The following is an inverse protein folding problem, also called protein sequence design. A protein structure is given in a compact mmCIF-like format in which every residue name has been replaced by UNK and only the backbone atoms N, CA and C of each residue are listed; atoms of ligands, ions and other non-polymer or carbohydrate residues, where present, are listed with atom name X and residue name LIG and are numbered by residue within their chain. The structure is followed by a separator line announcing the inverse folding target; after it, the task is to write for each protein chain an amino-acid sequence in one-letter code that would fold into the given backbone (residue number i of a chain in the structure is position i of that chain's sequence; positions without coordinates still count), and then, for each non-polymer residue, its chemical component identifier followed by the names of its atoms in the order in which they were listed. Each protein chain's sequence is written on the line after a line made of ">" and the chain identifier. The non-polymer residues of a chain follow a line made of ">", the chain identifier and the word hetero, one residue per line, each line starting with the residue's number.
data_IF_521326833181
#
_entry.id   IF_521326833181
#
_cell.length_a   1.000
_cell.length_b   1.000
_cell.length_c   1.000
_cell.angle_alpha   90.00
_cell.angle_beta   90.00
_cell.angle_gamma   90.00
#
_symmetry.space_group_name_H-M   'P 1'
#
loop_
_entity.id
_entity.type
_entity.pdbx_description
1 polymer ?
#
# COMPACT_ATOMS: atom_id res chain seq x y z
N UNK A 1 -79.02 24.44 -7.60
CA UNK A 1 -79.51 22.93 -6.68
C UNK A 1 -78.82 22.22 -7.57
N UNK A 2 -77.87 21.43 -7.06
CA UNK A 2 -77.30 21.08 -5.53
C UNK A 2 -75.51 20.96 -5.81
N UNK A 3 -74.94 20.49 -5.14
CA UNK A 3 -73.82 20.35 -4.92
C UNK A 3 -73.95 18.79 -3.98
N UNK A 4 -72.66 18.00 -4.42
CA UNK A 4 -72.08 16.64 -3.59
C UNK A 4 -70.50 16.24 -3.84
N UNK A 5 -70.07 16.03 -3.08
CA UNK A 5 -68.60 15.61 -2.79
C UNK A 5 -68.49 14.21 -1.91
N UNK A 6 -67.66 13.38 -2.44
CA UNK A 6 -66.88 12.76 -1.84
C UNK A 6 -67.20 10.86 -1.97
N UNK A 7 -65.97 10.11 -1.99
CA UNK A 7 -64.93 9.78 -0.89
C UNK A 7 -63.93 9.23 -1.49
N UNK A 8 -62.69 9.12 -0.63
CA UNK A 8 -61.60 7.69 -0.86
C UNK A 8 -61.85 6.55 -0.67
N UNK A 9 -61.43 5.49 -1.08
CA UNK A 9 -61.11 4.14 -0.76
C UNK A 9 -60.12 3.14 -1.11
N UNK A 10 -59.16 3.20 -0.35
CA UNK A 10 -58.24 2.29 -0.24
C UNK A 10 -58.51 0.64 -0.26
N UNK A 11 -58.28 -0.05 -1.46
CA UNK A 11 -58.12 -1.23 -1.31
C UNK A 11 -56.87 -1.77 -1.97
N UNK A 12 -56.08 -2.78 -1.24
CA UNK A 12 -55.06 -3.52 -1.20
C UNK A 12 -54.81 -4.71 -2.24
N UNK A 13 -53.37 -5.07 -2.59
CA UNK A 13 -53.13 -5.87 -3.74
C UNK A 13 -53.66 -7.25 -2.82
N UNK A 14 -53.93 -8.23 -3.98
CA UNK A 14 -54.18 -9.66 -3.60
C UNK A 14 -52.66 -10.52 -3.56
N UNK A 15 -52.35 -11.70 -2.23
CA UNK A 15 -51.32 -12.15 -2.76
C UNK A 15 -51.44 -13.90 -3.13
N UNK A 16 -50.52 -13.82 -4.25
CA UNK A 16 -50.68 -15.09 -4.95
C UNK A 16 -49.60 -16.09 -5.41
N UNK A 17 -49.13 -16.85 -4.63
CA UNK A 17 -48.26 -17.54 -4.54
C UNK A 17 -48.27 -18.53 -5.54
N UNK A 18 -46.83 -18.94 -6.86
CA UNK A 18 -46.43 -20.20 -7.07
C UNK A 18 -45.35 -20.15 -7.78
N UNK A 19 -44.24 -20.38 -6.37
CA UNK A 19 -43.14 -21.67 -7.29
C UNK A 19 -43.14 -21.77 -8.73
N UNK A 20 -42.06 -21.58 -9.43
CA UNK A 20 -40.62 -22.19 -10.16
C UNK A 20 -39.54 -21.86 -9.60
N UNK A 21 -38.81 -22.84 -9.53
CA UNK A 21 -37.58 -22.92 -9.56
C UNK A 21 -36.66 -22.86 -10.99
N UNK A 22 -35.82 -22.33 -11.17
CA UNK A 22 -35.05 -22.22 -11.88
C UNK A 22 -34.19 -20.86 -11.74
N UNK A 23 -32.58 -20.74 -11.73
CA UNK A 23 -31.47 -19.78 -12.15
C UNK A 23 -31.94 -18.37 -11.54
N UNK A 24 -31.30 -17.95 -10.52
CA UNK A 24 -30.94 -16.55 -10.60
C UNK A 24 -30.19 -16.16 -11.32
N UNK A 25 -29.75 -15.94 -12.71
CA UNK A 25 -29.47 -14.76 -13.40
C UNK A 25 -30.11 -13.73 -13.28
N UNK A 26 -29.01 -12.54 -12.82
CA UNK A 26 -29.26 -11.04 -12.90
C UNK A 26 -28.94 -10.51 -13.85
N UNK A 27 -30.10 -10.64 -14.38
CA UNK A 27 -30.30 -9.86 -15.76
C UNK A 27 -30.06 -8.60 -16.02
N UNK A 28 -28.75 -8.10 -15.55
CA UNK A 28 -28.56 -7.03 -15.49
C UNK A 28 -28.63 -5.97 -16.56
N UNK A 29 -30.25 -5.17 -16.66
CA UNK A 29 -30.26 -4.53 -17.70
C UNK A 29 -29.40 -3.31 -18.20
N UNK A 30 -29.33 -3.45 -19.40
CA UNK A 30 -28.23 -2.26 -19.80
C UNK A 30 -28.69 -1.09 -20.22
N UNK A 31 -29.21 -0.65 -18.81
CA UNK A 31 -29.54 0.90 -18.52
C UNK A 31 -29.54 1.36 -17.89
N UNK A 32 -28.47 0.97 -17.14
CA UNK A 32 -27.87 1.13 -15.52
C UNK A 32 -26.53 1.74 -15.58
N UNK A 33 -25.50 1.91 -16.59
CA UNK A 33 -24.50 2.08 -16.56
C UNK A 33 -24.39 3.69 -16.22
N UNK A 34 -23.35 3.49 -15.12
CA UNK A 34 -23.15 4.30 -14.24
C UNK A 34 -21.40 5.29 -14.73
N UNK A 35 -21.50 6.59 -14.93
CA UNK A 35 -20.14 6.87 -15.46
C UNK A 35 -19.01 6.64 -14.01
N UNK A 36 -17.88 6.58 -14.20
CA UNK A 36 -16.73 6.40 -13.60
C UNK A 36 -16.63 6.81 -12.61
N UNK A 37 -17.08 6.73 -11.12
CA UNK A 37 -16.36 7.10 -9.80
C UNK A 37 -15.15 7.78 -9.77
N UNK A 38 -14.95 8.69 -9.35
CA UNK A 38 -13.36 8.96 -8.82
C UNK A 38 -13.32 8.20 -7.93
N UNK A 39 -13.60 7.85 -7.10
CA UNK A 39 -13.45 7.25 -5.29
C UNK A 39 -12.74 6.01 -5.37
N UNK A 40 -11.64 5.77 -4.99
CA UNK A 40 -10.92 4.38 -4.94
C UNK A 40 -11.36 4.17 -3.77
N UNK A 41 -11.64 2.44 -3.93
CA UNK A 41 -12.82 1.41 -2.70
C UNK A 41 -12.14 1.72 -1.37
N UNK A 42 -12.26 1.95 -0.57
CA UNK A 42 -11.72 1.99 0.65
C UNK A 42 -11.79 0.48 1.01
N UNK A 43 -10.91 -0.32 1.11
CA UNK A 43 -10.93 -1.90 1.66
C UNK A 43 -9.49 -1.98 2.77
N UNK A 44 -9.73 -3.56 3.70
CA UNK A 44 -9.03 -4.00 4.25
C UNK A 44 -8.50 -5.15 3.88
N UNK A 45 -7.38 -5.40 3.95
CA UNK A 45 -7.04 -6.87 4.06
C UNK A 45 -7.22 -7.34 5.51
N UNK A 46 -7.08 -9.12 5.12
CA UNK A 46 -7.17 -9.87 6.35
C UNK A 46 -6.01 -10.01 7.04
N UNK A 47 -5.25 -9.97 5.75
CA UNK A 47 -3.73 -10.04 6.24
C UNK A 47 -2.75 -9.25 6.38
N UNK A 48 -2.27 -8.93 6.84
CA UNK A 48 -1.55 -7.07 6.92
C UNK A 48 -0.36 -7.15 5.75
N UNK A 49 -0.67 -6.88 4.55
CA UNK A 49 0.25 -6.79 3.49
C UNK A 49 1.41 -5.80 2.87
N UNK A 50 2.24 -6.05 2.94
CA UNK A 50 3.34 -5.17 2.50
C UNK A 50 3.35 -4.36 1.77
N UNK A 51 3.77 -3.30 1.19
CA UNK A 51 3.61 -2.44 -0.05
C UNK A 51 4.40 -3.51 -1.39
N UNK A 52 5.55 -4.06 -1.17
CA UNK A 52 6.04 -4.65 -2.11
C UNK A 52 5.54 -5.94 -2.83
N UNK A 53 4.96 -6.59 -1.31
CA UNK A 53 3.84 -7.95 -1.92
C UNK A 53 2.76 -7.94 -2.74
N UNK A 54 2.04 -6.43 -2.18
CA UNK A 54 0.98 -6.00 -2.90
C UNK A 54 1.09 -5.57 -3.98
N UNK A 55 2.61 -5.07 -4.64
CA UNK A 55 2.78 -4.43 -5.71
C UNK A 55 3.00 -6.15 -6.91
N UNK A 56 4.18 -6.71 -6.43
CA UNK A 56 3.96 -8.39 -6.92
C UNK A 56 2.53 -8.75 -7.20
N UNK A 57 1.67 -9.29 -6.14
CA UNK A 57 0.54 -9.32 -6.44
C UNK A 57 -0.60 -8.63 -7.14
N UNK A 58 -0.12 -7.41 -7.76
CA UNK A 58 -0.67 -6.86 -8.77
C UNK A 58 -0.41 -6.90 -10.02
N UNK A 59 1.01 -6.87 -10.04
CA UNK A 59 1.40 -7.56 -11.09
C UNK A 59 1.58 -8.78 -11.58
N UNK A 60 1.23 -10.26 -10.77
CA UNK A 60 1.24 -11.49 -11.29
C UNK A 60 -0.42 -11.47 -11.75
N UNK A 61 -1.32 -10.70 -11.19
CA UNK A 61 -2.74 -10.51 -11.31
C UNK A 61 -2.67 -9.75 -13.26
N UNK A 62 -1.77 -9.12 -12.97
CA UNK A 62 -2.26 -8.35 -14.58
C UNK A 62 -1.27 -9.37 -15.80
N UNK A 63 -0.61 -9.73 -15.49
CA UNK A 63 0.13 -10.66 -16.16
C UNK A 63 -0.92 -12.19 -16.48
N UNK A 64 -1.25 -12.47 -15.65
CA UNK A 64 -2.60 -13.91 -15.67
C UNK A 64 -3.64 -13.48 -16.12
N UNK A 65 -4.27 -12.04 -15.99
CA UNK A 65 -5.68 -11.48 -16.33
C UNK A 65 -5.63 -11.95 -18.05
N UNK A 66 -5.27 -11.59 -18.64
CA UNK A 66 -5.32 -11.61 -20.04
C UNK A 66 -5.42 -13.05 -20.34
N UNK A 67 -4.78 -14.06 -19.82
CA UNK A 67 -5.01 -15.66 -19.71
C UNK A 67 -6.48 -16.02 -19.15
N UNK A 68 -7.24 -15.16 -18.22
CA UNK A 68 -8.40 -15.47 -17.69
C UNK A 68 -9.56 -15.10 -18.78
N UNK A 69 -10.80 -15.95 -19.10
CA UNK A 69 -11.78 -15.51 -19.83
C UNK A 69 -12.34 -13.63 -20.36
N UNK A 70 -12.73 -13.51 -21.51
CA UNK A 70 -12.57 -12.10 -21.79
C UNK A 70 -11.89 -11.91 -22.73
N UNK A 71 -11.84 -10.77 -23.40
CA UNK A 71 -11.23 -10.28 -24.59
C UNK A 71 -9.64 -9.50 -23.98
N UNK A 72 -8.34 -9.74 -24.16
CA UNK A 72 -7.22 -8.74 -24.40
C UNK A 72 -7.35 -7.40 -24.04
N UNK A 73 -8.07 -6.83 -25.27
CA UNK A 73 -8.32 -5.73 -25.10
C UNK A 73 -9.07 -4.97 -24.12
N UNK A 74 -9.56 -5.74 -23.45
CA UNK A 74 -10.67 -5.15 -22.53
C UNK A 74 -10.07 -5.19 -21.32
N UNK A 75 -8.89 -6.19 -20.98
CA UNK A 75 -8.08 -6.20 -19.82
C UNK A 75 -7.07 -5.29 -19.86
N UNK A 76 -6.73 -5.11 -21.31
CA UNK A 76 -5.69 -3.78 -21.10
C UNK A 76 -5.87 -2.34 -20.97
N UNK A 77 -7.35 -2.04 -21.38
CA UNK A 77 -8.45 -1.05 -21.00
C UNK A 77 -8.31 -0.75 -20.07
N UNK A 78 -9.16 -1.73 -18.80
CA UNK A 78 -9.20 -1.86 -17.42
C UNK A 78 -7.64 -1.49 -16.62
N UNK A 79 -6.46 -1.87 -17.13
CA UNK A 79 -5.73 -1.88 -16.72
C UNK A 79 -4.63 -0.27 -17.20
N UNK A 80 -5.08 0.12 -18.27
CA UNK A 80 -5.07 1.79 -18.54
C UNK A 80 -5.96 2.81 -17.56
N UNK A 81 -7.32 2.46 -17.53
CA UNK A 81 -8.00 3.31 -16.88
C UNK A 81 -7.77 3.07 -15.29
N UNK A 82 -7.61 2.00 -14.62
CA UNK A 82 -6.84 1.92 -13.77
C UNK A 82 -5.74 2.91 -13.30
N UNK A 83 -5.20 2.73 -14.14
CA UNK A 83 -3.49 3.53 -13.78
C UNK A 83 -3.87 5.06 -14.22
N UNK A 84 -4.86 5.45 -14.87
CA UNK A 84 -5.43 6.98 -15.08
C UNK A 84 -6.13 7.71 -13.74
N UNK A 85 -6.92 6.45 -13.20
CA UNK A 85 -7.35 6.56 -12.18
C UNK A 85 -6.19 7.11 -10.71
N UNK A 86 -5.37 6.42 -11.10
CA UNK A 86 -3.97 6.60 -10.22
C UNK A 86 -3.76 7.80 -9.87
N UNK A 87 -3.34 8.64 -11.11
CA UNK A 87 -2.95 9.85 -11.84
C UNK A 87 -3.85 10.60 -11.51
N UNK A 88 -4.99 10.31 -11.01
CA UNK A 88 -5.83 11.34 -10.98
C UNK A 88 -6.78 12.05 -11.92
N UNK A 89 -6.17 11.27 -13.52
CA UNK A 89 -7.15 11.69 -14.62
C UNK A 89 -8.23 10.68 -14.63
N UNK A 90 -9.48 11.42 -14.16
CA UNK A 90 -11.08 11.03 -14.52
C UNK A 90 -10.58 10.80 -15.76
N UNK A 91 -10.84 12.04 -16.22
CA UNK A 91 -11.54 11.69 -17.61
C UNK A 91 -10.87 10.83 -18.55
N UNK A 92 -9.38 10.81 -18.76
CA UNK A 92 -8.90 10.00 -19.41
C UNK A 92 -9.28 8.46 -19.04
N UNK A 93 -9.48 8.11 -17.71
CA UNK A 93 -10.23 6.74 -17.14
C UNK A 93 -11.53 6.55 -18.22
N UNK A 94 -12.38 8.00 -18.15
CA UNK A 94 -13.60 7.16 -18.19
C UNK A 94 -13.60 7.57 -19.84
N UNK A 95 -12.53 8.13 -20.99
CA UNK A 95 -12.93 7.92 -21.78
C UNK A 95 -12.29 6.63 -22.34
N UNK A 96 -11.42 6.11 -21.66
CA UNK A 96 -10.47 4.42 -21.70
C UNK A 96 -11.95 4.09 -21.65
N UNK A 97 -12.93 3.51 -20.58
CA UNK A 97 -13.74 2.80 -19.93
C UNK A 97 -14.92 2.92 -21.31
N UNK A 98 -15.31 4.35 -21.78
CA UNK A 98 -16.33 4.70 -22.81
C UNK A 98 -15.95 4.54 -24.04
N UNK A 99 -14.56 4.37 -24.56
CA UNK A 99 -14.03 3.85 -25.36
C UNK A 99 -13.69 2.36 -26.47
N UNK A 100 -13.71 1.41 -24.67
CA UNK A 100 -13.63 0.39 -24.39
C UNK A 100 -15.28 -0.41 -24.54
N UNK A 101 -16.00 0.35 -24.75
CA UNK A 101 -17.27 -0.02 -24.74
C UNK A 101 -17.93 -1.06 -23.05
N UNK A 102 -17.17 -0.14 -22.23
CA UNK A 102 -17.37 -0.87 -21.20
C UNK A 102 -18.08 -0.13 -20.02
N UNK A 103 -19.31 -1.08 -19.74
CA UNK A 103 -20.51 -0.91 -18.94
C UNK A 103 -20.13 -1.21 -17.27
N UNK A 104 -20.62 0.02 -16.36
CA UNK A 104 -20.11 -0.18 -14.76
C UNK A 104 -21.45 0.03 -14.45
N UNK A 105 -21.91 -1.35 -14.23
CA UNK A 105 -23.36 -1.07 -13.10
C UNK A 105 -22.89 -0.07 -11.92
N UNK A 106 -21.98 0.12 -11.05
CA UNK A 106 -21.79 0.61 -9.59
C UNK A 106 -20.99 1.94 -9.83
N UNK A 107 -20.79 1.98 -11.30
CA UNK A 107 -19.83 3.44 -11.27
C UNK A 107 -18.46 2.86 -10.55
N UNK A 108 -17.83 1.38 -10.87
CA UNK A 108 -16.33 0.78 -10.14
C UNK A 108 -15.81 0.42 -11.04
N UNK A 109 -14.94 0.27 -11.03
CA UNK A 109 -13.97 -0.81 -12.11
C UNK A 109 -13.98 -2.46 -11.19
N UNK A 110 -14.34 -2.61 -10.03
CA UNK A 110 -14.58 -3.79 -9.50
C UNK A 110 -15.76 -4.65 -9.95
N UNK A 111 -16.43 -4.38 -11.10
CA UNK A 111 -17.66 -5.08 -11.68
C UNK A 111 -17.49 -4.22 -13.08
N UNK A 112 -17.01 -4.79 -13.78
CA UNK A 112 -17.05 -4.20 -15.69
C UNK A 112 -17.95 -5.23 -16.22
N UNK A 113 -18.59 -4.68 -17.02
CA UNK A 113 -18.95 -5.82 -18.13
C UNK A 113 -18.70 -5.13 -19.78
N UNK A 114 -18.61 -6.07 -20.66
CA UNK A 114 -18.14 -5.69 -22.12
C UNK A 114 -19.74 -5.93 -22.67
N UNK A 115 -19.86 -4.95 -23.90
CA UNK A 115 -20.95 -5.11 -24.77
C UNK A 115 -21.16 -6.77 -25.21
N UNK A 116 -20.87 -7.37 -25.15
CA UNK A 116 -21.08 -8.90 -25.46
C UNK A 116 -21.61 -9.57 -23.92
N UNK A 117 -21.42 -9.11 -22.90
CA UNK A 117 -21.91 -9.44 -21.48
C UNK A 117 -20.86 -10.15 -20.77
N UNK A 118 -19.59 -10.45 -21.13
CA UNK A 118 -18.52 -10.83 -20.35
C UNK A 118 -18.72 -9.75 -19.24
N UNK A 119 -17.94 -10.42 -18.15
CA UNK A 119 -18.03 -9.85 -16.92
C UNK A 119 -16.33 -10.10 -16.18
N UNK A 120 -15.87 -9.38 -15.87
CA UNK A 120 -14.76 -8.60 -16.01
C UNK A 120 -14.47 -8.60 -14.30
N UNK A 121 -14.17 -8.88 -13.29
CA UNK A 121 -13.70 -8.95 -12.23
C UNK A 121 -12.40 -8.26 -11.60
N UNK A 122 -12.41 -6.68 -11.20
CA UNK A 122 -11.04 -6.62 -10.69
C UNK A 122 -11.18 -6.74 -9.03
N UNK A 123 -10.18 -7.03 -8.65
CA UNK A 123 -9.79 -7.49 -6.95
C UNK A 123 -9.47 -5.89 -6.14
N UNK A 124 -9.61 -5.21 -5.08
CA UNK A 124 -9.51 -4.32 -4.26
C UNK A 124 -8.41 -3.78 -4.42
N UNK A 125 -7.28 -4.66 -4.35
CA UNK A 125 -6.12 -4.76 -4.28
C UNK A 125 -5.36 -4.43 -5.78
N UNK A 126 -6.29 -4.24 -6.67
CA UNK A 126 -5.30 -3.73 -7.81
C UNK A 126 -5.93 -2.22 -8.29
N UNK A 127 -6.93 -2.25 -7.76
CA UNK A 127 -7.61 -0.75 -7.72
C UNK A 127 -7.47 0.09 -6.55
N UNK A 128 -7.21 -0.57 -5.79
CA UNK A 128 -6.81 0.55 -4.45
C UNK A 128 -5.48 -0.12 -3.29
N UNK A 129 -4.95 0.46 -2.29
CA UNK A 129 -4.29 -0.17 -1.22
C UNK A 129 -5.10 -0.14 -0.33
N UNK A 130 -4.86 -1.24 0.52
CA UNK A 130 -5.23 -1.51 1.68
C UNK A 130 -4.84 -0.10 2.87
N UNK A 131 -6.37 -0.37 3.75
CA UNK A 131 -6.00 0.79 4.96
C UNK A 131 -4.63 0.14 5.74
N UNK A 132 -4.77 -1.36 5.56
CA UNK A 132 -3.67 -2.07 6.77
C UNK A 132 -2.18 -2.38 5.44
N UNK A 133 -2.14 -1.32 4.93
CA UNK A 133 -0.59 -1.32 4.16
C UNK A 133 0.46 -1.17 5.20
N UNK A 134 1.36 -2.74 5.55
CA UNK A 134 2.69 -2.33 5.71
C UNK A 134 3.46 -1.64 4.63
N UNK A 135 3.93 -0.23 5.58
CA UNK A 135 5.23 -0.11 5.03
C UNK A 135 6.35 -0.86 5.08
N UNK A 136 6.61 -1.55 4.54
CA UNK A 136 8.57 -2.28 4.65
C UNK A 136 8.89 -1.13 4.15
N UNK A 137 9.76 -0.80 5.27
CA UNK A 137 11.54 0.24 4.86
C UNK A 137 11.80 -0.79 3.79
N UNK A 138 12.07 -0.33 2.32
CA UNK A 138 12.68 -0.85 1.65
C UNK A 138 14.25 -1.17 1.70
N UNK A 139 14.63 -1.62 1.77
CA UNK A 139 15.68 -2.45 1.60
C UNK A 139 16.27 -2.80 0.32
N UNK A 140 16.38 -1.87 -0.43
CA UNK A 140 16.99 -1.88 -1.72
C UNK A 140 18.14 -0.69 -1.85
N UNK A 141 19.30 -1.30 -1.83
CA UNK A 141 20.27 -0.17 -2.24
C UNK A 141 20.29 0.04 -3.57
N UNK A 142 19.74 1.77 -3.28
CA UNK A 142 20.25 2.68 -4.76
C UNK A 142 19.90 3.88 -4.44
N UNK A 143 21.47 4.65 -3.62
CA UNK A 143 21.78 5.70 -3.51
C UNK A 143 21.95 6.27 -5.12
N UNK A 144 21.63 7.55 -5.49
CA UNK A 144 21.42 8.86 -4.59
C UNK A 144 20.32 10.13 -5.31
N UNK A 145 19.75 10.48 -4.48
CA UNK A 145 19.18 12.07 -4.56
C UNK A 145 18.00 12.25 -5.14
N UNK A 146 17.41 12.21 -4.21
CA UNK A 146 16.00 13.51 -3.93
C UNK A 146 15.35 13.73 -2.61
N UNK A 147 15.74 14.69 -2.59
CA UNK A 147 15.13 15.32 -1.36
C UNK A 147 13.47 15.60 -1.69
N UNK A 148 13.03 15.55 -0.45
CA UNK A 148 11.30 16.58 -0.18
C UNK A 148 10.75 15.44 0.78
N UNK A 149 10.37 15.69 1.66
CA UNK A 149 9.06 16.14 2.84
C UNK A 149 8.64 14.47 2.95
N UNK A 150 8.02 14.43 4.51
CA UNK A 150 8.12 15.10 5.87
C UNK A 150 7.81 14.44 6.77
N UNK A 151 8.80 14.72 7.84
CA UNK A 151 8.48 15.06 9.47
C UNK A 151 10.42 15.19 9.73
N UNK A 152 9.82 16.81 10.34
CA UNK A 152 11.01 17.82 10.97
C UNK A 152 11.69 16.16 11.91
N UNK A 153 12.29 15.15 12.21
CA UNK A 153 12.92 14.84 12.97
C UNK A 153 14.20 15.04 13.24
N UNK A 154 14.40 15.94 14.83
CA UNK A 154 15.22 16.57 15.07
C UNK A 154 16.77 15.73 15.13
N UNK A 155 17.26 16.23 13.36
CA UNK A 155 18.92 15.89 13.26
C UNK A 155 20.04 15.99 14.84
N UNK A 156 20.11 15.42 15.87
CA UNK A 156 21.10 15.00 16.49
C UNK A 156 22.32 14.80 16.17
N UNK A 157 23.42 15.47 16.76
CA UNK A 157 25.00 14.76 16.33
C UNK A 157 25.05 13.71 17.58
N UNK A 158 25.16 12.74 17.75
CA UNK A 158 25.28 11.54 18.64
C UNK A 158 26.95 10.98 18.41
N UNK A 159 27.65 10.75 19.68
CA UNK A 159 29.24 10.31 19.48
C UNK A 159 28.76 8.68 19.42
N UNK A 160 29.36 8.00 19.08
CA UNK A 160 29.36 6.32 18.84
C UNK A 160 31.05 5.91 19.17
N UNK A 161 31.07 5.70 20.36
CA UNK A 161 32.42 4.65 20.71
C UNK A 161 32.43 3.13 20.76
N UNK A 162 32.72 3.04 19.69
CA UNK A 162 33.39 1.61 19.33
C UNK A 162 34.46 1.14 20.16
N UNK A 163 34.02 0.31 20.80
CA UNK A 163 35.05 -0.87 21.51
C UNK A 163 36.09 -1.16 20.79
N UNK A 164 36.31 -1.16 19.61
CA UNK A 164 37.25 -1.48 18.61
C UNK A 164 38.08 -0.58 18.09
N UNK A 165 37.87 0.77 18.70
CA UNK A 165 38.45 2.16 17.66
C UNK A 165 38.42 3.32 18.72
N UNK A 166 39.41 4.04 19.01
CA UNK A 166 40.36 4.34 20.06
C UNK A 166 39.75 5.99 20.00
N UNK A 167 38.63 6.06 18.97
CA UNK A 167 37.95 7.23 19.18
C UNK A 167 36.76 7.45 19.03
N UNK A 168 35.90 8.50 19.19
CA UNK A 168 34.77 8.58 18.69
C UNK A 168 34.15 8.70 17.32
N UNK A 169 33.28 7.91 17.08
CA UNK A 169 32.40 8.37 15.61
C UNK A 169 31.64 9.08 15.90
N UNK A 170 31.31 10.51 15.14
CA UNK A 170 30.20 11.74 15.29
C UNK A 170 29.48 11.32 13.78
N UNK A 171 28.53 11.20 14.39
CA UNK A 171 27.12 10.73 13.14
C UNK A 171 25.99 11.77 13.69
N UNK A 172 25.27 12.70 12.72
CA UNK A 172 24.28 13.07 12.10
C UNK A 172 23.19 12.07 12.33
N UNK A 173 22.01 12.13 13.52
CA UNK A 173 21.16 10.91 13.15
C UNK A 173 19.74 11.65 13.30
N UNK A 174 18.52 11.20 12.82
CA UNK A 174 17.32 11.91 13.13
C UNK A 174 16.73 11.15 14.24
N UNK A 175 15.83 11.94 15.18
CA UNK A 175 15.02 11.00 16.15
C UNK A 175 14.02 9.90 15.73
N UNK A 176 12.99 10.41 14.50
CA UNK A 176 12.54 9.36 13.63
C UNK A 176 13.80 7.99 12.77
N UNK A 177 14.68 8.44 12.97
CA UNK A 177 15.52 6.79 12.46
C UNK A 177 15.66 5.93 13.34
N UNK A 178 15.62 4.98 12.81
CA UNK A 178 15.94 3.14 13.51
C UNK A 178 17.44 3.16 13.91
N UNK A 179 17.62 2.54 15.12
CA UNK A 179 18.85 2.05 15.44
C UNK A 179 19.18 1.05 14.17
N UNK A 180 18.71 0.09 13.42
CA UNK A 180 19.54 -0.71 12.71
C UNK A 180 19.73 0.51 11.35
N UNK A 181 19.33 1.62 11.11
CA UNK A 181 19.88 2.32 9.94
C UNK A 181 20.80 2.98 10.32
N UNK A 182 20.93 3.69 11.45
CA UNK A 182 22.37 3.95 12.42
C UNK A 182 23.70 3.32 12.10
N UNK A 183 23.15 2.27 12.38
CA UNK A 183 23.99 0.68 12.52
C UNK A 183 24.97 0.53 10.96
N UNK A 184 23.88 0.08 10.32
CA UNK A 184 24.51 0.89 8.55
C UNK A 184 25.19 1.61 8.05
N UNK A 185 24.85 3.29 8.80
CA UNK A 185 25.89 4.14 8.80
C UNK A 185 27.13 3.75 9.63
N UNK A 186 26.93 3.41 10.47
CA UNK A 186 28.58 2.92 11.17
C UNK A 186 29.29 1.86 10.33
N UNK A 187 28.69 0.97 10.04
CA UNK A 187 29.21 -0.02 9.20
C UNK A 187 30.14 0.35 7.84
N UNK A 188 28.91 1.51 7.57
CA UNK A 188 29.55 1.81 5.89
C UNK A 188 30.95 3.01 6.59
N UNK A 189 31.27 3.63 7.63
CA UNK A 189 31.85 4.37 8.01
C UNK A 189 33.04 3.79 8.24
N UNK A 190 32.71 2.18 8.69
CA UNK A 190 34.04 1.46 9.54
C UNK A 190 34.18 0.24 9.15
N UNK A 191 34.65 -0.33 7.98
CA UNK A 191 35.45 -1.46 7.27
C UNK A 191 35.65 -2.64 8.28
N UNK A 192 34.55 -3.85 7.90
CA UNK A 192 34.84 -4.50 8.61
C UNK A 192 33.62 -4.52 10.23
N UNK A 193 32.51 -3.58 10.14
CA UNK A 193 31.85 -3.66 11.58
C UNK A 193 30.47 -4.15 10.82
N UNK A 194 29.72 -4.94 10.94
CA UNK A 194 29.12 -5.40 10.01
C UNK A 194 27.19 -5.12 11.46
N UNK A 195 26.64 -4.86 10.65
CA UNK A 195 25.45 -4.48 12.03
C UNK A 195 24.63 -5.55 12.85
N UNK A 196 25.00 -7.04 12.35
CA UNK A 196 24.30 -7.82 13.56
C UNK A 196 25.63 -8.15 14.38
N UNK A 197 26.90 -7.51 14.55
CA UNK A 197 27.85 -7.68 15.24
C UNK A 197 28.19 -6.16 15.99
N UNK A 198 27.31 -5.41 15.61
CA UNK A 198 27.07 -3.93 16.06
C UNK A 198 26.19 -4.27 17.51
N UNK A 199 26.34 -4.73 19.07
CA UNK A 199 26.12 -4.49 20.55
C UNK A 199 25.88 -2.76 20.66
N UNK A 200 24.72 -2.14 20.80
CA UNK A 200 24.73 -1.03 21.21
C UNK A 200 24.06 -0.60 22.47
N UNK A 201 24.90 0.24 23.19
CA UNK A 201 24.43 0.28 25.01
C UNK A 201 24.54 1.91 25.16
N UNK A 202 23.09 2.38 25.88
CA UNK A 202 23.23 3.68 25.99
C UNK A 202 22.66 3.94 27.53
N UNK A 203 23.14 4.45 28.88
CA UNK A 203 22.77 4.32 30.21
C UNK A 203 22.55 2.53 30.67
N UNK A 204 23.51 2.29 29.69
CA UNK A 204 23.19 0.51 30.90
C UNK A 204 22.17 -0.46 30.11
N UNK A 205 21.49 0.11 28.74
CA UNK A 205 20.09 -0.49 28.36
C UNK A 205 21.00 -0.84 26.51
N UNK A 206 20.83 -1.79 26.21
CA UNK A 206 20.94 -2.58 25.27
C UNK A 206 19.89 -1.75 24.22
N UNK A 207 20.40 -1.18 23.36
CA UNK A 207 19.66 -0.81 22.00
C UNK A 207 18.99 -1.79 21.20
N UNK A 208 17.84 -1.96 20.67
CA UNK A 208 17.67 -2.71 19.96
C UNK A 208 17.50 -2.44 18.19
N UNK A 209 17.46 -2.89 17.65
CA UNK A 209 17.29 -2.80 16.20
C UNK A 209 16.28 -2.10 15.41
N UNK A 210 15.50 -2.51 16.18
CA UNK A 210 13.92 -1.79 15.58
C UNK A 210 13.36 -0.39 16.67
N UNK A 211 14.06 0.23 17.81
CA UNK A 211 14.01 0.70 18.28
C UNK A 211 14.57 2.08 17.73
N UNK A 212 13.51 3.25 17.71
CA UNK A 212 13.69 4.44 17.32
C UNK A 212 14.75 5.18 17.91
N UNK A 213 15.62 6.34 17.77
CA UNK A 213 16.68 7.06 18.28
C UNK A 213 15.91 8.05 19.55
N UNK A 214 14.59 8.31 18.97
CA UNK A 214 13.62 9.19 19.71
C UNK A 214 13.17 7.79 21.76
N UNK A 215 12.67 6.80 21.17
CA UNK A 215 12.89 6.09 22.10
C UNK A 215 14.40 5.59 23.12
N UNK A 216 15.12 5.59 22.71
CA UNK A 216 16.55 5.53 23.37
C UNK A 216 16.87 6.55 24.25
N UNK A 217 15.59 7.73 24.63
CA UNK A 217 16.12 9.01 24.61
C UNK A 217 17.78 9.17 25.28
N UNK A 218 18.56 9.25 24.00
CA UNK A 218 19.77 9.67 24.02
C UNK A 218 19.83 11.61 23.29
N UNK A 219 20.27 12.26 24.61
CA UNK A 219 20.11 13.69 23.81
C UNK A 219 21.27 13.98 22.73
N UNK A 220 21.58 15.19 22.35
CA UNK A 220 22.10 15.35 21.53
C UNK A 220 23.82 15.43 21.84
N UNK A 221 24.76 15.31 21.23
CA UNK A 221 26.34 15.07 21.52
C UNK A 221 26.39 13.88 22.41
N UNK A 222 25.89 13.30 22.93
CA UNK A 222 26.05 12.22 24.02
C UNK A 222 26.67 11.00 23.39
N UNK A 223 27.29 10.49 24.18
CA UNK A 223 28.15 8.90 23.93
C UNK A 223 27.47 7.65 24.07
N UNK A 224 27.47 7.00 23.25
CA UNK A 224 26.84 5.63 22.88
C UNK A 224 27.57 4.37 22.52
N UNK A 225 27.89 3.65 23.51
CA UNK A 225 28.86 2.59 23.64
C UNK A 225 28.65 1.49 22.39
N UNK A 226 29.47 1.25 21.47
CA UNK A 226 28.92 0.24 20.39
C UNK A 226 30.14 -1.00 20.46
N UNK A 227 29.72 -1.97 21.09
CA UNK A 227 31.05 -2.78 21.46
C UNK A 227 30.51 -3.95 19.98
N UNK A 228 31.57 -4.25 19.52
CA UNK A 228 31.72 -5.10 18.19
C UNK A 228 32.30 -6.15 18.30
N UNK A 229 31.85 -7.75 17.79
CA UNK A 229 31.92 -8.31 18.00
C UNK A 229 33.10 -9.39 17.00
N UNK A 230 34.46 -8.69 16.66
CA UNK A 230 35.83 -9.03 15.48
C UNK A 230 35.84 -10.22 15.71
N UNK A 231 35.63 -10.82 14.30
CA UNK A 231 36.24 -12.04 14.31
C UNK A 231 38.07 -11.91 14.85
N UNK A 232 38.30 -12.62 15.25
CA UNK A 232 39.70 -12.39 15.60
C UNK A 232 40.51 -12.57 13.94
N UNK A 233 41.03 -12.05 13.57
CA UNK A 233 42.12 -11.97 12.76
C UNK A 233 43.46 -12.31 12.91
N UNK A 234 43.87 -13.14 12.86
CA UNK A 234 44.77 -14.59 13.53
C UNK A 234 46.25 -13.62 13.42
N UNK A 235 46.74 -13.36 14.12
CA UNK A 235 48.50 -13.01 14.11
C UNK A 235 48.97 -14.01 13.53
N UNK A 236 49.60 -13.46 12.57
CA UNK A 236 51.04 -14.10 12.26
C UNK A 236 51.85 -13.18 11.84
N UNK A 237 52.69 -12.56 11.96
CA UNK A 237 53.91 -12.44 12.71
C UNK A 237 54.84 -13.52 11.39
#
# INVERSE_FOLDING_TARGET
>A
MGGCIGSQRDNGPPSGESSDVTGMVQHVSVGRNQPLRPEKPKWKSDIPLTEGQLRSKREEFWDTAPAFDGRKEIWDALKAASYALETGDHALAQAIVDGASISLPHGTLVDCYDELGNRYQLPYYVLSAPANLLEEASESDTVPDNDASATPGVEQPIRFRLSTLSHDIKLQVCTTDTVIKVKKRIAELQVGVEPYRQRWFYAGRLLNDKLHIEDCKIPKNHVVQVIVSVSKQEKGS
#
